data_IF_747808682387
#
_entry.id   IF_747808682387
#
_cell.length_a   1.000
_cell.length_b   1.000
_cell.length_c   1.000
_cell.angle_alpha   90.00
_cell.angle_beta   90.00
_cell.angle_gamma   90.00
#
_symmetry.space_group_name_H-M   'P 1'
#
loop_
_entity.id
_entity.type
_entity.pdbx_description
1 polymer ?
#
# COMPACT_ATOMS: atom_id res chain seq x y z
N UNK A 1 -2.71 28.65 35.30
CA UNK A 1 -3.61 29.29 34.37
C UNK A 1 -3.24 29.13 32.86
N UNK A 2 -4.20 28.22 32.32
CA UNK A 2 -4.99 28.72 31.48
C UNK A 2 -6.09 27.23 30.80
N UNK A 3 -7.55 27.64 31.29
CA UNK A 3 -8.31 26.51 31.37
C UNK A 3 -8.83 26.75 29.78
N UNK A 4 -9.10 25.25 29.45
CA UNK A 4 -9.42 24.88 28.45
C UNK A 4 -11.00 25.03 28.28
N UNK A 5 -11.87 25.79 27.55
CA UNK A 5 -13.49 25.77 28.17
C UNK A 5 -14.39 24.47 27.37
N UNK A 6 -15.14 23.76 27.63
CA UNK A 6 -15.82 22.63 27.30
C UNK A 6 -16.89 23.10 26.26
N UNK A 7 -17.11 22.36 25.12
CA UNK A 7 -18.10 22.39 24.21
C UNK A 7 -19.27 21.47 24.76
N UNK A 8 -20.33 21.45 24.98
CA UNK A 8 -21.47 20.88 25.47
C UNK A 8 -22.06 20.73 24.18
N UNK A 9 -22.41 19.30 24.61
CA UNK A 9 -23.16 18.16 23.54
C UNK A 9 -24.97 19.05 23.50
N UNK A 10 -25.47 19.58 21.96
CA UNK A 10 -26.45 20.00 21.93
C UNK A 10 -27.13 18.63 21.54
N UNK A 11 -28.37 18.28 21.74
CA UNK A 11 -29.47 16.94 21.68
C UNK A 11 -30.20 17.53 20.48
N UNK A 12 -30.40 16.13 20.04
CA UNK A 12 -31.37 16.16 18.37
C UNK A 12 -32.77 16.60 18.76
N UNK A 13 -33.64 17.43 17.65
CA UNK A 13 -34.84 17.13 17.51
C UNK A 13 -35.49 16.05 16.47
N UNK A 14 -36.51 15.63 17.16
CA UNK A 14 -37.12 14.61 16.50
C UNK A 14 -38.53 14.74 15.64
N UNK A 15 -38.30 14.35 14.26
CA UNK A 15 -39.50 13.83 13.59
C UNK A 15 -40.57 15.34 13.10
N UNK A 16 -40.90 15.41 12.19
CA UNK A 16 -42.52 14.55 11.48
C UNK A 16 -42.51 13.39 10.69
N UNK A 17 -43.22 12.62 10.54
CA UNK A 17 -43.93 11.45 9.77
C UNK A 17 -44.65 12.27 8.56
N UNK A 18 -44.14 11.99 7.48
CA UNK A 18 -45.28 12.41 6.30
C UNK A 18 -45.57 10.90 5.38
N UNK A 19 -46.87 10.19 5.67
CA UNK A 19 -47.59 9.05 5.12
C UNK A 19 -47.92 9.95 3.53
N UNK A 20 -47.11 9.07 2.54
CA UNK A 20 -47.76 9.76 1.48
C UNK A 20 -47.88 8.46 0.74
N UNK A 21 -48.73 7.84 0.80
CA UNK A 21 -49.43 6.57 -0.01
C UNK A 21 -49.30 6.77 -1.64
N UNK A 22 -48.36 6.23 -2.29
CA UNK A 22 -48.89 6.37 -4.31
C UNK A 22 -48.00 4.52 -4.13
N UNK A 23 -49.06 3.63 -4.76
CA UNK A 23 -48.67 2.20 -5.09
C UNK A 23 -47.77 2.28 -5.82
N UNK A 24 -47.63 0.47 -5.70
CA UNK A 24 -46.45 -0.04 -6.12
C UNK A 24 -46.37 -0.51 -7.63
N UNK A 25 -44.98 1.07 -8.46
CA UNK A 25 -45.10 1.40 -9.63
C UNK A 25 -44.10 -0.28 -9.55
N UNK A 26 -44.42 -1.22 -10.25
CA UNK A 26 -43.25 -2.28 -10.43
C UNK A 26 -42.56 -1.88 -11.41
N UNK A 27 -41.27 -1.52 -11.16
CA UNK A 27 -40.46 -1.71 -12.58
C UNK A 27 -39.87 -3.02 -12.64
N UNK A 28 -40.61 -3.56 -13.90
CA UNK A 28 -40.33 -4.61 -14.36
C UNK A 28 -39.11 -4.46 -15.32
N UNK A 29 -38.41 -5.52 -15.12
CA UNK A 29 -37.22 -5.82 -15.94
C UNK A 29 -37.10 -5.50 -17.14
N UNK A 30 -35.91 -4.34 -17.20
CA UNK A 30 -35.23 -4.39 -18.53
C UNK A 30 -33.89 -5.21 -18.18
N UNK A 31 -33.55 -6.46 -17.80
CA UNK A 31 -32.21 -6.82 -17.50
C UNK A 31 -31.22 -7.01 -19.05
N UNK A 32 -30.81 -4.98 -18.96
CA UNK A 32 -29.61 -5.24 -19.94
C UNK A 32 -28.26 -5.87 -19.85
N UNK A 33 -28.08 -6.31 -19.84
CA UNK A 33 -26.98 -7.62 -20.00
C UNK A 33 -25.57 -6.76 -20.43
N UNK A 34 -25.13 -5.86 -19.80
CA UNK A 34 -23.85 -5.58 -19.94
C UNK A 34 -22.88 -4.98 -18.33
N UNK A 35 -23.47 -5.59 -16.99
CA UNK A 35 -23.46 -5.01 -15.76
C UNK A 35 -22.11 -6.23 -15.13
N UNK A 36 -22.63 -7.48 -15.35
CA UNK A 36 -21.67 -8.77 -14.97
C UNK A 36 -20.17 -8.76 -15.10
N UNK A 37 -19.58 -8.15 -15.99
CA UNK A 37 -18.40 -7.48 -16.33
C UNK A 37 -17.76 -6.81 -14.78
N UNK A 38 -18.60 -5.35 -14.98
CA UNK A 38 -18.52 -4.29 -14.38
C UNK A 38 -18.09 -4.74 -12.54
N UNK A 39 -18.77 -5.99 -11.83
CA UNK A 39 -19.18 -6.15 -10.70
C UNK A 39 -17.43 -7.11 -10.77
N UNK A 40 -16.63 -7.87 -11.45
CA UNK A 40 -15.83 -8.66 -11.11
C UNK A 40 -14.16 -8.03 -11.11
N UNK A 41 -14.67 -6.51 -11.98
CA UNK A 41 -13.62 -5.80 -12.31
C UNK A 41 -13.14 -5.08 -10.76
N UNK A 42 -14.60 -4.54 -10.26
CA UNK A 42 -14.33 -4.00 -9.17
C UNK A 42 -14.30 -4.35 -7.88
N UNK A 43 -14.90 -6.12 -7.62
CA UNK A 43 -14.28 -7.01 -6.83
C UNK A 43 -12.72 -7.32 -6.44
N UNK A 44 -12.28 -7.26 -8.15
CA UNK A 44 -10.61 -7.06 -8.02
C UNK A 44 -10.06 -6.68 -7.49
N UNK A 45 -10.24 -5.01 -8.02
CA UNK A 45 -9.75 -3.78 -7.16
C UNK A 45 -9.58 -3.62 -5.94
N UNK A 46 -11.33 -4.37 -5.15
CA UNK A 46 -10.97 -4.51 -3.72
C UNK A 46 -10.30 -5.03 -2.93
N UNK A 47 -10.19 -6.47 -3.89
CA UNK A 47 -9.19 -6.97 -3.27
C UNK A 47 -7.74 -6.70 -3.08
N UNK A 48 -7.18 -6.34 -4.46
CA UNK A 48 -5.71 -6.31 -4.42
C UNK A 48 -6.07 -5.12 -3.94
N UNK A 49 -6.22 -4.11 -3.40
CA UNK A 49 -6.67 -2.71 -2.62
C UNK A 49 -6.32 -3.43 -1.04
N UNK A 50 -6.70 -4.49 -0.77
CA UNK A 50 -7.38 -4.80 0.77
C UNK A 50 -5.82 -5.98 1.00
N UNK A 51 -5.07 -6.27 -0.48
CA UNK A 51 -4.11 -7.10 0.00
C UNK A 51 -3.12 -6.45 -0.01
N UNK A 52 -2.56 -5.18 -0.90
CA UNK A 52 -1.77 -4.06 -0.64
C UNK A 52 -1.90 -3.11 0.32
N UNK A 53 -3.12 -2.93 1.40
CA UNK A 53 -3.04 -2.52 2.80
C UNK A 53 -2.69 -3.40 3.56
N UNK A 54 -2.85 -4.72 3.65
CA UNK A 54 -2.43 -5.66 4.51
C UNK A 54 -1.14 -5.83 4.53
N UNK A 55 -0.40 -6.06 3.52
CA UNK A 55 0.95 -6.17 3.02
C UNK A 55 2.02 -5.12 3.75
N UNK A 56 1.48 -3.68 3.48
CA UNK A 56 1.85 -2.49 4.17
C UNK A 56 1.95 -2.34 5.66
N UNK A 57 0.84 -2.83 6.27
CA UNK A 57 0.27 -3.44 7.76
C UNK A 57 1.61 -4.24 8.31
N UNK A 58 1.67 -5.36 7.46
CA UNK A 58 2.76 -6.37 8.24
C UNK A 58 4.23 -5.94 7.78
N UNK A 59 4.29 -4.67 7.07
CA UNK A 59 5.94 -4.19 6.75
C UNK A 59 6.04 -2.86 8.28
N UNK A 60 5.14 -2.77 9.18
CA UNK A 60 4.88 -1.76 10.24
C UNK A 60 4.73 -0.06 9.54
N UNK A 61 4.48 -0.45 8.63
CA UNK A 61 3.66 1.04 7.21
C UNK A 61 4.86 2.24 7.51
N UNK A 62 5.85 1.81 7.18
CA UNK A 62 6.99 2.41 7.30
C UNK A 62 6.95 3.83 6.35
N UNK A 63 7.36 4.63 7.15
CA UNK A 63 6.72 6.53 7.00
C UNK A 63 8.00 6.92 5.78
N UNK A 64 9.37 6.29 6.36
CA UNK A 64 10.69 6.70 5.65
C UNK A 64 11.16 5.62 4.80
N UNK A 65 10.89 5.88 3.36
CA UNK A 65 11.04 4.59 2.67
C UNK A 65 12.64 5.31 1.89
N UNK A 66 14.26 4.83 1.80
CA UNK A 66 15.07 4.90 0.66
C UNK A 66 14.68 4.54 -0.86
N UNK A 67 15.24 5.57 -1.24
CA UNK A 67 14.66 5.07 -2.82
C UNK A 67 15.94 4.32 -3.24
N UNK A 68 15.39 3.74 -4.88
CA UNK A 68 16.29 2.96 -5.32
C UNK A 68 17.57 3.96 -5.66
N UNK A 69 19.15 3.38 -5.55
CA UNK A 69 19.93 4.52 -6.27
C UNK A 69 20.54 3.69 -6.94
N UNK A 70 20.98 4.02 -8.34
CA UNK A 70 22.76 2.96 -8.39
C UNK A 70 23.65 3.41 -7.91
N UNK A 71 25.11 2.82 -7.48
CA UNK A 71 25.94 2.69 -6.60
C UNK A 71 25.65 3.30 -5.68
N UNK A 72 24.84 3.62 -5.03
CA UNK A 72 24.55 4.72 -3.76
C UNK A 72 23.35 3.70 -2.70
N UNK A 73 23.04 2.07 -3.52
CA UNK A 73 21.96 1.70 -2.46
C UNK A 73 22.55 0.27 -1.91
N UNK A 74 23.90 0.38 -1.89
CA UNK A 74 24.69 -0.68 -1.20
C UNK A 74 24.14 -1.38 -0.22
N UNK A 75 24.56 -2.56 0.73
CA UNK A 75 24.27 -2.54 1.66
C UNK A 75 24.90 -1.72 3.25
N UNK A 76 26.15 -1.20 2.52
CA UNK A 76 26.91 -0.41 3.63
C UNK A 76 26.06 0.79 3.94
N UNK A 77 25.23 1.40 2.79
CA UNK A 77 24.67 2.43 2.52
C UNK A 77 23.07 2.34 3.20
N UNK A 78 22.49 1.34 2.88
CA UNK A 78 21.47 1.29 3.74
C UNK A 78 21.37 0.97 5.27
N UNK A 79 22.94 0.32 5.80
CA UNK A 79 22.78 0.01 7.30
C UNK A 79 23.05 1.50 7.71
N UNK A 80 23.98 2.02 7.03
CA UNK A 80 23.72 3.65 7.53
C UNK A 80 22.69 4.20 7.55
N UNK A 81 21.75 4.36 6.64
CA UNK A 81 20.35 5.27 6.68
C UNK A 81 19.50 4.70 7.56
N UNK A 82 19.80 3.18 8.02
CA UNK A 82 18.82 2.94 8.80
C UNK A 82 19.27 3.49 10.06
N UNK A 83 20.64 3.27 10.52
CA UNK A 83 20.96 4.61 11.63
C UNK A 83 20.08 5.93 12.01
N UNK A 84 20.00 6.23 10.63
CA UNK A 84 19.45 7.70 10.77
C UNK A 84 17.85 7.49 10.28
N UNK A 85 16.90 6.44 10.72
CA UNK A 85 16.06 6.61 10.77
C UNK A 85 14.89 6.06 9.21
N UNK A 86 15.63 5.34 8.38
CA UNK A 86 14.96 4.69 7.32
C UNK A 86 14.39 3.58 7.50
N UNK A 87 13.29 3.48 7.66
CA UNK A 87 12.14 2.78 8.10
C UNK A 87 12.29 1.18 7.02
N UNK A 88 11.84 2.05 6.05
CA UNK A 88 12.03 0.73 4.55
C UNK A 88 12.98 1.16 3.74
N UNK A 89 14.03 -0.17 3.48
CA UNK A 89 14.96 0.32 2.13
C UNK A 89 14.80 -0.43 0.94
N UNK A 90 15.08 0.01 -0.01
CA UNK A 90 15.29 -0.47 -1.47
C UNK A 90 16.74 -0.75 -1.67
N UNK A 91 16.92 -2.13 -2.81
CA UNK A 91 18.31 -2.45 -3.29
C UNK A 91 18.43 -1.39 -4.62
N UNK A 92 20.07 -1.32 -4.50
CA UNK A 92 19.93 -0.79 -6.40
C UNK A 92 19.06 -1.07 -7.27
N UNK A 93 18.87 -1.05 -8.28
CA UNK A 93 18.13 -1.91 -9.36
C UNK A 93 19.26 -2.44 -10.42
N UNK A 94 18.44 -3.42 -10.24
CA UNK A 94 19.28 -4.68 -10.75
C UNK A 94 18.47 -5.07 -12.30
N UNK A 95 19.46 -4.92 -13.09
CA UNK A 95 19.28 -5.74 -14.41
C UNK A 95 19.15 -6.88 -14.36
N UNK A 96 18.07 -7.77 -14.47
CA UNK A 96 16.95 -9.01 -14.82
C UNK A 96 18.18 -9.50 -15.50
N UNK A 97 18.43 -9.45 -16.38
CA UNK A 97 19.10 -10.42 -17.64
C UNK A 97 20.35 -10.68 -17.26
N UNK A 98 21.41 -9.67 -16.49
CA UNK A 98 22.78 -9.77 -15.76
C UNK A 98 22.82 -10.66 -14.88
N UNK A 99 21.36 -10.28 -13.86
CA UNK A 99 21.31 -10.93 -12.49
C UNK A 99 21.70 -12.38 -12.36
N UNK A 100 21.53 -13.13 -14.10
CA UNK A 100 21.27 -14.65 -13.71
C UNK A 100 23.06 -15.25 -14.30
N UNK A 101 23.97 -13.58 -14.62
CA UNK A 101 25.42 -14.11 -14.75
C UNK A 101 26.23 -14.16 -13.15
N UNK A 102 27.10 -15.41 -12.78
CA UNK A 102 27.67 -14.66 -11.61
C UNK A 102 28.34 -14.17 -11.29
N UNK A 103 29.21 -13.20 -11.99
CA UNK A 103 30.09 -12.63 -12.07
C UNK A 103 29.30 -11.11 -12.02
N UNK A 104 28.28 -10.58 -12.15
CA UNK A 104 27.39 -9.46 -11.86
C UNK A 104 26.56 -9.56 -10.36
N UNK A 105 26.29 -10.98 -10.50
CA UNK A 105 25.46 -11.23 -8.92
C UNK A 105 26.25 -11.03 -7.88
N UNK A 106 27.45 -12.04 -8.06
CA UNK A 106 28.32 -11.66 -7.04
C UNK A 106 28.77 -10.29 -6.73
N UNK A 107 28.83 -9.34 -7.80
CA UNK A 107 29.58 -7.66 -7.36
C UNK A 107 28.39 -7.15 -6.79
N UNK A 108 27.23 -7.69 -6.97
CA UNK A 108 25.99 -6.39 -6.67
C UNK A 108 25.36 -6.86 -5.55
N UNK A 109 25.39 -8.15 -5.08
CA UNK A 109 24.41 -9.10 -3.95
C UNK A 109 25.26 -9.50 -3.26
N UNK A 110 25.68 -8.87 -1.87
CA UNK A 110 26.57 -9.71 -0.50
C UNK A 110 25.21 -10.66 0.00
N UNK A 111 26.09 -11.69 0.79
CA UNK A 111 25.48 -13.05 1.40
C UNK A 111 24.75 -11.95 2.59
N UNK A 112 25.00 -10.85 3.02
CA UNK A 112 24.34 -10.19 4.07
C UNK A 112 23.42 -9.52 3.61
N UNK A 113 22.81 -8.97 2.47
CA UNK A 113 21.84 -8.57 1.65
C UNK A 113 20.42 -9.23 2.20
N UNK A 114 19.70 -8.26 3.09
CA UNK A 114 18.12 -9.29 3.38
C UNK A 114 18.06 -10.12 5.04
N UNK A 115 19.58 -9.80 5.71
CA UNK A 115 19.95 -10.14 6.88
C UNK A 115 19.06 -9.16 8.23
N UNK A 116 19.00 -10.20 9.41
CA UNK A 116 18.41 -9.60 10.24
C UNK A 116 18.29 -7.64 10.34
N UNK A 117 19.59 -7.47 10.33
CA UNK A 117 19.46 -5.58 10.94
C UNK A 117 18.88 -4.64 9.57
N UNK A 118 18.79 -5.61 7.98
CA UNK A 118 18.54 -4.99 7.03
C UNK A 118 17.33 -5.26 6.26
N UNK A 119 16.40 -5.76 7.46
CA UNK A 119 14.75 -5.63 7.21
C UNK A 119 14.29 -4.83 7.64
N UNK A 120 13.28 -4.01 7.48
CA UNK A 120 12.46 -4.60 5.82
C UNK A 120 13.18 -3.73 4.42
N UNK A 121 13.40 -5.00 3.57
CA UNK A 121 14.18 -4.31 2.59
C UNK A 121 13.17 -4.99 1.07
N UNK A 122 13.26 -4.37 0.25
CA UNK A 122 12.74 -4.67 -1.05
C UNK A 122 13.74 -4.39 -2.42
N UNK A 123 13.76 -5.60 -2.93
CA UNK A 123 14.70 -5.61 -4.18
C UNK A 123 13.84 -5.32 -5.19
N UNK A 124 14.68 -4.54 -6.14
CA UNK A 124 14.44 -3.52 -7.27
C UNK A 124 15.23 -4.65 -8.89
N UNK A 125 14.29 -4.91 -9.88
CA UNK A 125 14.56 -5.62 -11.54
C UNK A 125 14.29 -4.85 -12.08
N UNK A 126 14.81 -4.39 -13.00
CA UNK A 126 14.75 -3.75 -14.00
C UNK A 126 14.46 -5.12 -15.35
N UNK A 127 13.41 -5.21 -15.82
CA UNK A 127 13.28 -5.84 -17.32
C UNK A 127 12.66 -5.64 -18.35
N UNK A 128 12.33 -5.90 -19.49
CA UNK A 128 12.06 -5.28 -20.81
C UNK A 128 10.73 -6.53 -21.18
#
# INVERSE_FOLDING_TARGET
DRVRPKLHARSKPHAPVISSTAGPIQAHASDSMCDRDCDSAEERRQEAAARSSAFWERLGRPRTVLAPMIDQSELPFRMLCRRHGAALAVTPMFHAKHFIEPGYREANWSLLDGSAPDRPLLVQFAAN
#
